data_IF_113471381483
#
_entry.id   IF_113471381483
#
_cell.length_a   1.000
_cell.length_b   1.000
_cell.length_c   1.000
_cell.angle_alpha   90.00
_cell.angle_beta   90.00
_cell.angle_gamma   90.00
#
_symmetry.space_group_name_H-M   'P 1'
#
loop_
_entity.id
_entity.type
_entity.pdbx_description
1 polymer ?
#
# COMPACT_ATOMS: atom_id res chain seq x y z
N UNK A 1 13.82 -44.23 -33.13
CA UNK A 1 13.58 -44.58 -31.68
C UNK A 1 15.30 -45.68 -31.30
N UNK A 2 15.49 -45.21 -29.98
CA UNK A 2 16.92 -45.36 -29.43
C UNK A 2 16.20 -46.50 -28.61
N UNK A 3 16.59 -47.64 -28.63
CA UNK A 3 16.50 -48.91 -28.04
C UNK A 3 17.31 -48.86 -26.78
N UNK A 4 16.76 -49.01 -25.68
CA UNK A 4 17.28 -48.91 -24.54
C UNK A 4 17.90 -50.26 -24.15
N UNK A 5 19.12 -51.03 -23.52
CA UNK A 5 19.34 -52.39 -23.37
C UNK A 5 19.78 -52.24 -21.98
N UNK A 6 19.33 -52.97 -21.11
CA UNK A 6 19.87 -53.14 -19.54
C UNK A 6 21.49 -53.87 -19.15
N UNK A 7 22.35 -53.17 -19.00
CA UNK A 7 23.25 -53.85 -18.21
C UNK A 7 23.35 -53.04 -16.70
N UNK A 8 24.18 -53.65 -15.79
CA UNK A 8 23.85 -53.59 -14.15
C UNK A 8 25.17 -52.70 -13.83
N UNK A 9 25.32 -52.15 -12.69
CA UNK A 9 25.38 -50.92 -11.92
C UNK A 9 26.66 -50.09 -12.25
N UNK A 10 26.90 -48.79 -13.05
CA UNK A 10 27.65 -47.78 -13.04
C UNK A 10 26.82 -46.95 -13.40
N UNK A 11 26.88 -45.63 -12.83
CA UNK A 11 26.48 -44.20 -13.42
C UNK A 11 26.30 -44.46 -14.77
N UNK A 12 25.04 -44.08 -15.50
CA UNK A 12 24.15 -43.72 -16.85
C UNK A 12 24.70 -42.03 -17.24
N UNK A 13 25.64 -41.65 -17.68
CA UNK A 13 25.85 -40.40 -18.00
C UNK A 13 25.54 -40.71 -19.33
N UNK A 14 24.07 -40.92 -20.02
CA UNK A 14 23.75 -40.52 -21.44
C UNK A 14 23.94 -38.91 -21.37
N UNK A 15 24.95 -38.71 -21.75
CA UNK A 15 25.00 -37.49 -22.93
C UNK A 15 24.60 -37.78 -24.12
N UNK A 16 23.28 -37.99 -24.32
CA UNK A 16 23.03 -37.81 -25.80
C UNK A 16 23.26 -36.99 -26.51
N UNK A 17 23.45 -36.72 -28.00
CA UNK A 17 22.98 -35.62 -28.78
C UNK A 17 21.71 -35.68 -28.84
N UNK A 18 21.06 -34.75 -28.78
CA UNK A 18 19.60 -34.61 -28.68
C UNK A 18 18.90 -33.88 -30.29
N UNK A 19 18.64 -34.34 -30.95
CA UNK A 19 17.93 -33.59 -32.43
C UNK A 19 16.67 -33.11 -32.20
N UNK A 20 16.22 -32.53 -31.81
CA UNK A 20 14.61 -32.42 -31.57
C UNK A 20 13.87 -30.63 -32.48
N UNK A 21 12.70 -31.13 -32.97
CA UNK A 21 12.36 -29.69 -33.71
C UNK A 21 10.91 -29.55 -32.97
N UNK A 22 10.64 -28.41 -32.63
CA UNK A 22 9.34 -28.31 -32.34
C UNK A 22 8.65 -27.34 -33.16
N UNK A 23 7.21 -27.65 -34.03
CA UNK A 23 6.74 -26.72 -34.64
C UNK A 23 5.64 -26.70 -33.77
N UNK A 24 4.53 -25.29 -33.49
CA UNK A 24 3.48 -25.10 -33.64
C UNK A 24 2.85 -23.44 -34.10
N UNK A 25 1.91 -23.96 -34.76
CA UNK A 25 0.82 -22.51 -35.26
C UNK A 25 -0.24 -21.83 -34.45
N UNK A 26 -0.40 -21.04 -33.96
CA UNK A 26 -1.65 -21.01 -33.19
C UNK A 26 -1.88 -21.34 -31.88
N UNK A 27 -1.06 -22.47 -31.17
CA UNK A 27 -1.00 -23.28 -30.37
C UNK A 27 -1.68 -22.08 -28.80
N UNK A 28 -2.92 -22.45 -28.53
CA UNK A 28 -3.29 -22.01 -27.28
C UNK A 28 -2.57 -22.50 -25.90
N UNK A 29 -2.23 -21.46 -25.07
CA UNK A 29 -0.97 -21.33 -24.09
C UNK A 29 -1.53 -22.06 -22.98
N UNK A 30 -3.28 -22.36 -22.43
CA UNK A 30 -4.58 -22.87 -21.60
C UNK A 30 -3.92 -24.65 -21.39
N UNK A 31 -3.33 -25.23 -21.86
CA UNK A 31 -2.77 -26.20 -21.92
C UNK A 31 -1.64 -26.35 -21.08
N UNK A 32 -0.96 -25.63 -21.09
CA UNK A 32 0.58 -25.35 -20.02
C UNK A 32 0.31 -25.38 -18.41
N UNK A 33 -1.07 -24.91 -17.97
CA UNK A 33 -1.28 -24.66 -17.16
C UNK A 33 -1.59 -26.14 -16.29
N UNK A 34 -2.46 -27.40 -16.93
CA UNK A 34 -2.82 -28.46 -17.56
C UNK A 34 -1.85 -29.40 -17.54
N UNK A 35 -1.10 -29.44 -18.22
CA UNK A 35 0.68 -30.11 -18.45
C UNK A 35 1.20 -29.69 -17.13
N UNK A 36 1.00 -28.61 -16.42
CA UNK A 36 1.95 -28.37 -15.59
C UNK A 36 1.79 -29.51 -13.90
N UNK A 37 -0.01 -29.52 -14.11
CA UNK A 37 -0.51 -30.13 -13.13
C UNK A 37 -0.84 -28.73 -11.49
N UNK A 38 -0.42 -27.61 -12.21
CA UNK A 38 -0.87 -26.44 -11.29
C UNK A 38 -2.13 -26.09 -12.08
N UNK A 39 -3.00 -25.19 -11.15
CA UNK A 39 -4.09 -24.51 -11.55
C UNK A 39 -3.77 -23.04 -12.00
N UNK A 40 -2.59 -22.64 -11.39
CA UNK A 40 -2.20 -21.03 -11.37
C UNK A 40 -0.83 -21.27 -11.42
N UNK A 41 0.20 -19.93 -12.14
CA UNK A 41 -1.02 -18.96 -12.72
C UNK A 41 -1.29 -19.37 -14.15
N UNK A 42 -3.13 -18.74 -14.25
CA UNK A 42 -3.02 -19.42 -15.78
C UNK A 42 -2.27 -18.15 -16.85
N UNK A 43 -2.27 -19.38 -17.75
CA UNK A 43 -1.99 -18.64 -19.22
C UNK A 43 -2.70 -18.98 -20.01
N UNK A 44 -2.84 -17.99 -20.69
CA UNK A 44 -4.10 -17.92 -21.83
C UNK A 44 -3.27 -16.59 -23.26
N UNK A 45 -3.24 -17.28 -24.25
CA UNK A 45 -3.42 -16.21 -25.54
C UNK A 45 -2.47 -17.47 -26.75
N UNK A 46 -2.08 -17.07 -27.95
CA UNK A 46 -1.24 -17.78 -28.59
C UNK A 46 0.28 -17.85 -28.98
N UNK A 47 0.92 -19.26 -29.13
CA UNK A 47 1.75 -19.33 -29.27
C UNK A 47 2.22 -19.98 -30.99
N UNK A 48 3.12 -19.24 -31.94
CA UNK A 48 3.91 -19.47 -32.80
C UNK A 48 5.54 -20.32 -32.78
N UNK A 49 5.63 -21.39 -33.17
CA UNK A 49 6.86 -21.66 -32.92
C UNK A 49 7.42 -22.46 -33.72
N UNK A 50 8.30 -22.10 -34.14
CA UNK A 50 9.30 -23.15 -35.24
C UNK A 50 10.78 -23.52 -34.50
N UNK A 51 11.56 -24.17 -33.79
CA UNK A 51 12.63 -24.14 -33.17
C UNK A 51 13.13 -25.50 -33.17
N UNK A 52 14.75 -25.35 -33.46
CA UNK A 52 15.40 -27.05 -33.72
C UNK A 52 16.42 -26.83 -32.35
N UNK A 53 16.28 -28.13 -31.67
CA UNK A 53 17.18 -28.32 -31.01
C UNK A 53 17.95 -28.78 -31.34
N UNK A 54 19.55 -29.37 -30.91
CA UNK A 54 20.59 -29.99 -31.36
C UNK A 54 21.75 -29.96 -30.56
N UNK A 55 22.60 -30.94 -30.71
CA UNK A 55 23.81 -31.33 -29.67
C UNK A 55 23.34 -31.61 -28.23
N UNK A 56 24.03 -31.81 -27.59
CA UNK A 56 24.20 -32.52 -25.94
C UNK A 56 23.75 -31.61 -25.27
N UNK A 57 22.97 -32.75 -24.54
CA UNK A 57 21.93 -32.36 -23.33
C UNK A 57 22.99 -32.34 -21.78
N UNK A 58 22.84 -31.11 -21.00
CA UNK A 58 21.36 -30.68 -21.29
C UNK A 58 21.39 -29.24 -21.39
N UNK A 59 22.41 -28.78 -22.34
CA UNK A 59 22.32 -27.62 -22.57
C UNK A 59 22.34 -27.52 -24.91
N UNK A 60 21.24 -27.89 -25.28
CA UNK A 60 21.44 -28.33 -26.70
C UNK A 60 21.49 -26.90 -27.29
N UNK A 61 22.35 -26.34 -28.30
CA UNK A 61 21.67 -25.33 -28.91
C UNK A 61 20.36 -25.19 -29.88
N UNK A 62 19.71 -23.77 -29.76
CA UNK A 62 18.70 -23.88 -30.00
C UNK A 62 19.12 -22.61 -31.24
N UNK A 63 18.15 -23.00 -32.53
CA UNK A 63 18.11 -22.09 -33.39
C UNK A 63 15.96 -22.28 -33.65
N UNK A 64 15.85 -21.25 -34.05
CA UNK A 64 14.29 -20.59 -35.11
C UNK A 64 13.95 -19.56 -34.20
N UNK A 65 12.36 -19.38 -34.52
CA UNK A 65 11.55 -18.42 -33.90
C UNK A 65 10.86 -18.67 -32.71
N UNK A 66 10.20 -17.94 -32.00
CA UNK A 66 9.22 -18.14 -31.25
C UNK A 66 8.24 -16.91 -31.40
N UNK A 67 7.12 -16.45 -31.82
CA UNK A 67 5.98 -15.33 -31.32
C UNK A 67 5.12 -15.55 -30.60
N UNK A 68 5.01 -14.53 -29.88
CA UNK A 68 3.63 -14.82 -28.76
C UNK A 68 2.84 -13.70 -29.03
N UNK A 69 1.34 -14.29 -28.87
CA UNK A 69 0.34 -13.37 -29.11
C UNK A 69 -1.01 -13.23 -28.28
N UNK A 70 -1.45 -11.87 -27.63
CA UNK A 70 -2.17 -12.04 -26.86
C UNK A 70 -1.90 -12.78 -25.53
N UNK A 71 -0.77 -13.05 -25.35
CA UNK A 71 -0.52 -13.81 -24.13
C UNK A 71 -1.02 -12.78 -22.67
N UNK A 72 -1.74 -13.79 -21.96
CA UNK A 72 -2.06 -13.28 -20.21
C UNK A 72 -1.82 -13.96 -19.31
N UNK A 73 -1.72 -13.46 -18.59
CA UNK A 73 -1.06 -14.58 -17.21
C UNK A 73 -1.79 -13.97 -15.80
N UNK A 74 -2.63 -14.24 -15.43
CA UNK A 74 -3.29 -14.98 -14.59
C UNK A 74 -3.37 -15.60 -13.13
N UNK A 75 -3.16 -14.52 -11.97
CA UNK A 75 -2.66 -14.65 -10.79
C UNK A 75 -3.87 -15.12 -9.74
N UNK A 76 -3.30 -15.80 -8.84
CA UNK A 76 -4.56 -16.78 -7.97
C UNK A 76 -5.27 -15.74 -7.07
N UNK A 77 -4.64 -14.72 -6.56
CA UNK A 77 -4.55 -13.59 -5.78
C UNK A 77 -6.01 -12.19 -6.41
N UNK A 78 -6.75 -12.87 -7.29
CA UNK A 78 -7.42 -11.92 -7.62
C UNK A 78 -7.28 -10.82 -8.18
N UNK A 79 -5.62 -10.41 -8.51
CA UNK A 79 -4.87 -9.62 -9.02
C UNK A 79 -5.22 -9.56 -10.65
N UNK A 80 -5.23 -8.28 -11.30
CA UNK A 80 -5.85 -8.40 -12.24
C UNK A 80 -4.42 -8.71 -12.85
N UNK A 81 -5.00 -9.65 -14.15
CA UNK A 81 -3.97 -10.05 -15.34
C UNK A 81 -3.22 -9.13 -16.00
N UNK A 82 -1.69 -10.06 -15.96
CA UNK A 82 -0.97 -9.19 -16.39
C UNK A 82 -0.71 -9.22 -18.38
N UNK A 83 -0.70 -8.28 -18.82
CA UNK A 83 -1.00 -8.51 -20.00
C UNK A 83 -2.24 -7.65 -20.79
N UNK A 84 -2.52 -7.82 -22.27
CA UNK A 84 -1.90 -8.84 -23.03
C UNK A 84 -0.33 -8.49 -23.44
N UNK A 85 0.38 -9.77 -23.80
CA UNK A 85 1.82 -9.82 -24.14
C UNK A 85 1.86 -10.32 -25.64
N UNK A 86 2.39 -8.99 -26.62
CA UNK A 86 2.70 -9.91 -27.90
C UNK A 86 4.48 -9.31 -28.12
N UNK A 87 4.98 -10.53 -29.25
CA UNK A 87 6.44 -10.15 -28.93
C UNK A 87 6.83 -11.49 -29.50
N UNK A 88 8.56 -10.94 -30.33
CA UNK A 88 8.84 -12.23 -30.73
C UNK A 88 10.13 -12.40 -30.36
N UNK A 89 10.81 -13.68 -30.07
CA UNK A 89 12.11 -14.01 -30.05
C UNK A 89 12.86 -14.82 -30.69
N UNK A 90 14.15 -14.56 -31.07
CA UNK A 90 14.95 -15.35 -32.01
C UNK A 90 16.24 -16.49 -31.51
N UNK A 91 16.06 -17.21 -30.90
CA UNK A 91 16.82 -18.31 -30.95
C UNK A 91 18.36 -18.75 -31.75
N UNK A 92 19.53 -18.54 -31.64
CA UNK A 92 20.46 -18.96 -32.00
C UNK A 92 21.43 -19.29 -31.39
N UNK A 93 21.92 -20.78 -31.29
CA UNK A 93 22.90 -21.59 -30.36
C UNK A 93 22.37 -21.86 -29.03
N UNK A 94 22.98 -20.86 -28.05
CA UNK A 94 22.65 -20.49 -26.74
C UNK A 94 22.25 -19.20 -26.29
N UNK A 95 21.90 -18.61 -27.26
CA UNK A 95 20.93 -17.61 -26.72
C UNK A 95 19.56 -16.88 -27.41
N UNK A 96 18.70 -16.56 -26.73
CA UNK A 96 17.25 -15.58 -27.41
C UNK A 96 17.95 -14.16 -27.28
N UNK A 97 17.63 -13.61 -28.74
CA UNK A 97 16.94 -12.80 -28.78
C UNK A 97 15.95 -12.27 -28.62
N UNK A 98 15.27 -11.20 -27.96
CA UNK A 98 14.25 -10.58 -27.59
C UNK A 98 14.13 -9.17 -28.91
N UNK A 99 13.63 -9.78 -30.08
CA UNK A 99 13.45 -8.44 -30.60
C UNK A 99 12.10 -7.54 -30.55
N UNK A 100 11.39 -8.07 -29.83
CA UNK A 100 10.17 -6.97 -28.92
C UNK A 100 9.50 -7.56 -28.34
N UNK A 101 9.20 -7.32 -26.97
CA UNK A 101 8.09 -7.97 -26.37
C UNK A 101 7.17 -6.24 -25.92
N UNK A 102 6.16 -6.51 -26.00
CA UNK A 102 5.40 -5.29 -25.91
C UNK A 102 4.27 -5.61 -25.20
N UNK A 103 3.57 -5.07 -24.15
CA UNK A 103 2.44 -4.99 -23.14
C UNK A 103 1.80 -3.62 -23.27
N UNK A 104 0.94 -3.32 -24.34
CA UNK A 104 0.05 -2.34 -23.99
C UNK A 104 -0.77 -2.31 -23.56
N UNK A 105 -1.08 -0.94 -22.69
CA UNK A 105 -1.60 -0.10 -21.30
C UNK A 105 -2.39 0.98 -22.29
N UNK A 106 -3.87 0.93 -21.96
CA UNK A 106 -4.35 2.01 -22.39
C UNK A 106 -3.50 2.64 -23.78
N UNK A 107 -3.33 3.85 -23.88
CA UNK A 107 -2.76 4.94 -24.93
C UNK A 107 -1.37 4.63 -25.15
N UNK A 108 -1.18 3.81 -24.04
CA UNK A 108 0.93 3.23 -24.04
C UNK A 108 1.25 2.41 -24.14
N UNK A 109 2.46 1.88 -24.23
CA UNK A 109 2.63 0.34 -23.50
C UNK A 109 4.21 0.25 -22.96
N UNK A 110 4.12 -0.58 -22.38
CA UNK A 110 6.07 -1.27 -22.15
C UNK A 110 6.43 -2.21 -22.69
N UNK A 111 7.65 -1.77 -23.58
CA UNK A 111 8.58 -2.81 -24.41
C UNK A 111 9.69 -3.04 -23.99
N UNK A 112 9.82 -4.55 -24.60
CA UNK A 112 11.16 -4.77 -24.14
C UNK A 112 11.63 -5.51 -25.50
N UNK A 113 13.40 -5.34 -25.26
CA UNK A 113 14.26 -5.96 -26.28
C UNK A 113 15.46 -6.43 -25.36
N UNK A 114 16.41 -7.14 -25.93
CA UNK A 114 17.92 -7.66 -25.37
C UNK A 114 17.79 -9.04 -26.07
N UNK A 115 19.43 -9.92 -25.29
CA UNK A 115 19.43 -10.88 -25.50
C UNK A 115 19.85 -11.11 -24.22
N UNK A 116 19.75 -12.59 -23.60
CA UNK A 116 19.85 -13.51 -23.05
C UNK A 116 20.38 -14.54 -23.34
N UNK A 117 21.80 -15.16 -22.80
CA UNK A 117 22.65 -16.21 -23.65
C UNK A 117 22.88 -17.37 -21.99
N UNK A 118 22.67 -18.61 -22.48
CA UNK A 118 23.18 -19.52 -21.69
C UNK A 118 24.31 -20.23 -21.35
N UNK A 119 24.98 -20.76 -20.55
CA UNK A 119 25.90 -21.85 -20.33
C UNK A 119 25.36 -22.82 -19.40
N UNK A 120 26.30 -23.30 -18.67
CA UNK A 120 26.67 -24.57 -17.68
C UNK A 120 26.29 -23.69 -16.52
N UNK A 121 27.07 -22.57 -16.38
CA UNK A 121 26.95 -21.92 -15.09
C UNK A 121 25.55 -21.07 -15.08
N UNK A 122 24.78 -20.98 -15.69
CA UNK A 122 23.68 -19.70 -16.07
C UNK A 122 23.31 -19.05 -16.94
N UNK A 123 22.38 -18.25 -16.49
CA UNK A 123 21.98 -17.33 -18.04
C UNK A 123 22.36 -15.56 -17.90
N UNK A 124 23.55 -15.22 -18.48
CA UNK A 124 23.74 -13.95 -18.64
C UNK A 124 22.60 -12.77 -19.50
N UNK A 125 22.28 -12.06 -18.90
CA UNK A 125 21.13 -10.99 -19.42
C UNK A 125 21.27 -9.99 -19.50
N UNK A 126 20.74 -8.96 -20.97
CA UNK A 126 20.87 -7.24 -20.94
C UNK A 126 19.66 -7.46 -21.83
N UNK A 127 18.81 -6.81 -21.29
CA UNK A 127 17.42 -6.47 -21.65
C UNK A 127 17.17 -4.82 -21.28
N UNK A 128 16.96 -4.31 -22.32
CA UNK A 128 16.25 -2.91 -22.33
C UNK A 128 14.63 -2.87 -22.38
N UNK A 129 14.24 -1.96 -21.05
CA UNK A 129 13.24 -2.02 -20.84
C UNK A 129 12.29 -0.41 -21.17
N UNK A 130 11.74 -0.11 -22.37
CA UNK A 130 10.82 1.23 -22.15
C UNK A 130 9.49 1.53 -21.92
N UNK A 131 8.88 2.34 -21.17
CA UNK A 131 7.74 2.86 -20.70
C UNK A 131 7.68 4.03 -21.57
N UNK A 132 6.12 3.83 -22.16
CA UNK A 132 5.78 5.07 -22.60
C UNK A 132 4.37 4.70 -22.96
N UNK A 133 4.38 5.87 -21.70
CA UNK A 133 2.57 6.38 -21.34
C UNK A 133 2.49 5.17 -20.83
N UNK A 134 3.11 4.12 -19.94
CA UNK A 134 2.20 2.97 -19.68
C UNK A 134 1.49 2.77 -18.41
N UNK A 135 0.03 3.31 -18.55
CA UNK A 135 -0.57 3.57 -17.67
C UNK A 135 -0.19 1.88 -16.58
N UNK A 136 -0.09 2.82 -15.18
CA UNK A 136 -0.23 1.84 -14.29
C UNK A 136 -1.23 0.68 -13.88
N UNK A 137 -0.65 -0.64 -13.44
CA UNK A 137 -2.35 -1.39 -13.08
C UNK A 137 -2.78 -1.33 -11.97
N UNK A 138 -4.08 -1.47 -12.61
CA UNK A 138 -5.38 -1.37 -11.54
C UNK A 138 -4.98 -2.24 -10.40
N UNK A 139 -5.23 -1.83 -8.85
CA UNK A 139 -5.46 -2.22 -7.60
C UNK A 139 -4.34 -1.09 -7.28
N UNK A 140 -3.35 -0.44 -7.70
CA UNK A 140 -2.31 0.28 -6.94
C UNK A 140 -3.65 1.29 -6.40
N UNK A 141 -2.80 1.98 -5.77
CA UNK A 141 -3.46 3.00 -4.67
C UNK A 141 -3.17 4.45 -5.25
N UNK A 142 -2.74 4.34 -6.56
CA UNK A 142 -2.01 4.87 -7.43
C UNK A 142 -2.51 4.94 -8.71
N UNK A 143 -2.94 5.64 -9.64
CA UNK A 143 -3.29 5.73 -11.35
C UNK A 143 -2.33 6.85 -11.67
N UNK A 144 -1.85 6.40 -12.74
CA UNK A 144 -1.01 7.28 -13.54
C UNK A 144 -0.08 7.19 -14.94
N UNK A 145 0.41 7.42 -15.41
CA UNK A 145 1.11 7.02 -16.34
C UNK A 145 2.87 6.78 -16.12
N UNK A 146 3.85 5.84 -16.70
CA UNK A 146 5.16 6.19 -16.46
C UNK A 146 5.47 6.18 -17.57
N UNK A 147 6.42 6.75 -17.70
CA UNK A 147 7.96 7.11 -19.27
C UNK A 147 8.90 6.79 -18.61
N UNK A 148 9.90 6.24 -19.60
CA UNK A 148 10.89 5.84 -19.24
C UNK A 148 11.78 4.72 -19.72
N UNK A 149 13.11 4.43 -18.99
CA UNK A 149 13.65 3.20 -18.99
C UNK A 149 14.65 2.55 -18.34
N UNK A 150 14.57 1.23 -18.25
CA UNK A 150 14.84 0.46 -17.47
C UNK A 150 16.01 -0.66 -17.95
N UNK A 151 17.59 -0.41 -17.02
CA UNK A 151 17.54 -1.84 -18.06
C UNK A 151 18.42 -3.17 -16.89
N UNK A 152 17.80 -4.47 -17.46
CA UNK A 152 18.30 -5.35 -16.32
C UNK A 152 19.21 -6.18 -16.62
N UNK A 153 20.47 -6.20 -16.53
CA UNK A 153 21.75 -6.81 -16.94
C UNK A 153 22.30 -7.68 -15.79
N UNK A 154 22.98 -8.73 -16.12
CA UNK A 154 23.59 -9.46 -15.60
C UNK A 154 23.41 -11.10 -15.71
N UNK A 155 23.76 -11.62 -14.57
CA UNK A 155 23.77 -13.19 -14.66
C UNK A 155 23.13 -13.52 -13.74
N UNK A 156 21.53 -14.02 -14.13
CA UNK A 156 20.45 -14.62 -13.69
C UNK A 156 21.49 -16.04 -12.48
N UNK A 157 20.61 -15.81 -10.82
CA UNK A 157 19.73 -14.98 -10.41
C UNK A 157 19.90 -13.91 -10.04
N UNK A 158 21.36 -13.26 -9.79
CA UNK A 158 22.19 -12.47 -9.67
C UNK A 158 21.66 -11.35 -10.91
N UNK A 159 21.07 -10.74 -10.98
CA UNK A 159 20.37 -9.22 -12.35
C UNK A 159 20.46 -8.54 -11.29
N UNK A 160 20.93 -7.15 -12.26
CA UNK A 160 20.94 -5.54 -11.64
C UNK A 160 19.75 -5.29 -12.54
N UNK A 161 19.19 -4.48 -11.78
CA UNK A 161 17.64 -3.70 -12.70
C UNK A 161 18.53 -2.37 -12.56
N UNK A 162 18.17 -1.27 -13.41
CA UNK A 162 18.97 0.08 -13.26
C UNK A 162 18.07 0.79 -14.14
N UNK A 163 17.77 2.06 -13.81
CA UNK A 163 17.18 3.40 -14.97
C UNK A 163 16.38 4.42 -13.91
N UNK A 164 16.01 5.02 -15.45
CA UNK A 164 14.84 6.35 -14.19
C UNK A 164 13.66 6.11 -15.55
N UNK A 165 12.71 6.31 -14.16
CA UNK A 165 11.33 6.06 -14.46
C UNK A 165 10.48 7.69 -13.96
N UNK A 166 9.74 8.41 -15.05
CA UNK A 166 9.15 9.77 -14.52
C UNK A 166 7.37 9.13 -14.18
N UNK A 167 6.59 9.15 -13.65
CA UNK A 167 5.11 9.07 -13.24
C UNK A 167 4.68 10.76 -13.39
N UNK A 168 3.88 11.15 -14.60
CA UNK A 168 3.50 12.39 -14.89
C UNK A 168 1.69 12.13 -14.42
N UNK A 169 1.32 13.22 -13.63
CA UNK A 169 -0.28 13.30 -13.83
C UNK A 169 -0.47 12.32 -12.80
N UNK A 170 -0.50 11.37 -11.77
CA UNK A 170 -0.73 10.67 -11.26
C UNK A 170 -1.67 11.29 -10.65
N UNK A 171 -2.66 10.31 -10.08
CA UNK A 171 -4.00 10.50 -9.00
C UNK A 171 -4.17 9.48 -8.06
N UNK A 172 -3.14 9.63 -6.87
CA UNK A 172 -3.27 8.88 -5.52
C UNK A 172 -4.58 9.09 -4.88
N UNK A 173 -5.30 8.12 -4.81
CA UNK A 173 -6.27 8.13 -3.82
C UNK A 173 -5.88 7.17 -2.09
N UNK A 174 -5.97 8.60 -1.74
CA UNK A 174 -5.94 7.89 -0.04
C UNK A 174 -7.29 7.05 0.56
N UNK A 175 -7.48 6.12 0.72
CA UNK A 175 -8.87 5.41 1.05
C UNK A 175 -9.03 6.02 2.60
N UNK A 176 -10.23 6.53 2.44
CA UNK A 176 -10.76 7.28 3.70
C UNK A 176 -10.77 6.10 4.77
N UNK A 177 -10.06 6.62 6.09
CA UNK A 177 -10.40 5.28 6.97
C UNK A 177 -11.93 5.68 7.52
N UNK A 178 -12.88 4.26 7.59
CA UNK A 178 -13.84 4.17 7.95
C UNK A 178 -13.24 5.02 9.29
N UNK A 179 -14.17 5.51 9.41
CA UNK A 179 -14.57 6.32 10.86
C UNK A 179 -14.92 4.89 11.41
N UNK A 180 -14.79 4.15 12.75
CA UNK A 180 -15.98 3.75 13.13
C UNK A 180 -17.10 4.34 13.88
N UNK A 181 -18.06 4.76 12.64
CA UNK A 181 -19.34 5.04 12.61
C UNK A 181 -20.09 4.06 12.56
N UNK A 182 -20.68 3.81 13.58
CA UNK A 182 -21.83 2.08 13.66
C UNK A 182 -23.03 2.53 12.57
N UNK A 183 -22.56 1.65 11.47
CA UNK A 183 -23.57 1.17 9.99
C UNK A 183 -22.64 1.11 8.83
N UNK A 184 -22.33 -0.46 9.01
CA UNK A 184 -22.15 -0.87 8.09
C UNK A 184 -22.16 -2.75 8.23
N UNK A 185 -23.00 -3.18 8.56
CA UNK A 185 -23.44 -4.98 7.66
C UNK A 185 -21.73 -5.97 8.09
N UNK A 186 -22.00 -6.54 9.12
CA UNK A 186 -21.12 -7.47 9.22
C UNK A 186 -21.87 -8.96 9.12
N UNK A 187 -21.94 -9.05 8.05
CA UNK A 187 -22.16 -10.36 7.21
C UNK A 187 -21.20 -11.32 7.23
N UNK A 188 -21.36 -12.37 8.69
CA UNK A 188 -20.50 -13.41 8.78
C UNK A 188 -20.38 -14.33 7.42
N UNK A 189 -19.23 -14.51 6.99
CA UNK A 189 -19.01 -15.51 5.80
C UNK A 189 -17.46 -15.89 5.01
N UNK A 190 -16.16 -15.16 5.83
CA UNK A 190 -14.96 -15.31 5.02
C UNK A 190 -14.13 -15.36 6.05
N UNK A 191 -13.23 -16.83 5.97
CA UNK A 191 -12.05 -17.03 6.93
C UNK A 191 -11.27 -15.72 6.69
N UNK A 192 -10.81 -15.40 8.84
CA UNK A 192 -9.60 -14.55 9.23
C UNK A 192 -8.51 -14.23 8.38
N UNK A 193 -8.79 -13.79 7.33
CA UNK A 193 -7.32 -13.36 6.22
C UNK A 193 -6.70 -12.23 7.45
N UNK A 194 -6.05 -12.74 8.53
CA UNK A 194 -4.52 -11.68 8.32
C UNK A 194 -4.82 -10.51 8.32
N UNK A 195 -5.88 -9.78 8.81
CA UNK A 195 -5.65 -8.36 9.23
C UNK A 195 -4.27 -7.45 10.16
N UNK A 196 -3.13 -8.15 9.77
CA UNK A 196 -1.99 -7.63 10.21
C UNK A 196 -1.10 -7.10 9.28
N UNK A 197 -1.41 -7.41 7.61
CA UNK A 197 -0.27 -7.40 6.67
C UNK A 197 -0.89 -5.99 5.71
N UNK A 198 -1.39 -5.19 6.15
CA UNK A 198 -2.17 -4.01 5.13
C UNK A 198 -1.32 -2.93 4.86
N UNK A 199 -0.50 -2.45 6.38
CA UNK A 199 0.58 -1.22 6.11
C UNK A 199 1.94 -1.70 6.63
N UNK A 200 2.39 -3.03 6.52
CA UNK A 200 4.00 -3.21 6.40
C UNK A 200 4.41 -4.46 5.91
N UNK A 201 4.46 -4.91 5.05
CA UNK A 201 4.29 -6.45 4.90
C UNK A 201 4.27 -7.10 2.89
N UNK A 202 4.46 -6.19 2.54
CA UNK A 202 4.86 -6.56 0.99
C UNK A 202 6.62 -7.28 0.55
N UNK A 203 6.56 -8.38 1.11
CA UNK A 203 7.99 -8.99 1.08
C UNK A 203 8.22 -8.83 -0.98
N UNK A 204 9.18 -8.18 -0.85
CA UNK A 204 10.00 -8.74 -2.19
C UNK A 204 9.44 -10.21 -2.79
N UNK A 205 8.93 -10.04 -4.13
CA UNK A 205 8.92 -11.63 -4.16
C UNK A 205 10.39 -12.30 -4.76
N UNK A 206 10.39 -13.42 -4.37
CA UNK A 206 11.40 -14.70 -4.05
C UNK A 206 12.42 -14.11 -4.86
N UNK A 207 12.20 -13.97 -6.21
CA UNK A 207 12.64 -14.29 -7.29
C UNK A 207 13.25 -12.75 -7.59
N UNK A 208 13.05 -11.76 -7.02
CA UNK A 208 13.91 -10.78 -6.90
C UNK A 208 14.32 -10.36 -6.06
N UNK A 209 14.36 -11.10 -4.97
CA UNK A 209 15.47 -11.02 -3.84
C UNK A 209 16.51 -10.48 -3.77
N UNK A 210 17.09 -11.42 -4.69
CA UNK A 210 18.77 -11.73 -5.58
C UNK A 210 19.27 -10.29 -6.14
N UNK A 211 18.23 -9.41 -6.88
CA UNK A 211 18.62 -8.59 -7.18
C UNK A 211 19.19 -7.47 -7.06
N UNK A 212 19.99 -6.70 -7.55
CA UNK A 212 20.65 -5.19 -7.63
C UNK A 212 19.86 -4.37 -8.18
N UNK A 213 18.80 -3.64 -7.40
CA UNK A 213 18.49 -2.60 -7.51
C UNK A 213 18.56 -1.28 -7.36
N UNK A 214 18.88 -0.36 -8.81
CA UNK A 214 19.17 0.65 -8.03
C UNK A 214 17.93 2.08 -9.39
N UNK A 215 16.70 2.47 -8.75
CA UNK A 215 16.05 3.24 -10.01
C UNK A 215 15.58 3.84 -9.02
N UNK A 216 15.15 5.40 -10.39
CA UNK A 216 14.80 6.67 -9.85
C UNK A 216 14.01 6.59 -10.04
N UNK A 217 12.58 6.89 -9.78
CA UNK A 217 10.97 7.56 -9.77
C UNK A 217 11.25 8.94 -9.69
N UNK A 218 10.89 9.61 -10.52
CA UNK A 218 10.61 11.54 -11.14
C UNK A 218 9.10 11.74 -10.90
N UNK A 219 8.23 12.08 -9.82
CA UNK A 219 6.93 12.03 -10.05
C UNK A 219 6.69 13.99 -10.26
N UNK A 220 5.93 13.95 -10.75
CA UNK A 220 5.31 15.12 -11.46
C UNK A 220 4.10 15.31 -11.46
N UNK A 221 3.99 16.67 -11.03
CA UNK A 221 1.92 16.42 -11.18
C UNK A 221 1.37 16.09 -10.42
N UNK A 222 1.46 15.22 -9.76
CA UNK A 222 0.68 14.10 -8.49
C UNK A 222 -0.17 15.01 -7.77
N UNK A 223 -1.93 14.31 -8.02
CA UNK A 223 -2.63 15.17 -7.03
C UNK A 223 -3.00 13.72 -6.13
N UNK A 224 -3.04 14.49 -5.19
CA UNK A 224 -2.97 13.38 -3.97
C UNK A 224 -4.21 13.59 -3.50
N UNK A 225 -5.47 12.61 -2.85
CA UNK A 225 -6.69 12.87 -2.29
C UNK A 225 -7.10 12.19 -1.47
N UNK A 226 -7.81 12.97 -0.55
CA UNK A 226 -8.56 12.21 0.65
C UNK A 226 -7.97 12.17 2.10
N UNK A 227 -8.56 11.78 3.19
CA UNK A 227 -8.18 12.18 4.20
C UNK A 227 -8.11 13.64 4.48
N UNK A 228 -8.52 14.12 4.13
CA UNK A 228 -8.62 15.63 4.15
C UNK A 228 -7.98 16.33 3.21
N UNK A 229 -7.13 15.64 2.23
CA UNK A 229 -5.86 16.59 1.51
C UNK A 229 -6.26 16.50 0.80
N UNK A 230 -6.05 17.25 -0.22
CA UNK A 230 -6.01 17.69 -1.39
C UNK A 230 -4.84 18.27 -2.26
N UNK A 231 -4.05 17.80 -2.53
CA UNK A 231 -2.22 18.25 -2.34
C UNK A 231 -2.19 17.87 -4.19
N UNK A 232 -1.47 18.55 -4.66
CA UNK A 232 -0.37 18.54 -5.99
C UNK A 232 1.08 18.62 -5.59
N UNK A 233 1.45 17.57 -5.92
CA UNK A 233 2.61 17.00 -5.77
C UNK A 233 3.84 16.69 -6.27
N UNK A 234 4.75 17.19 -6.20
CA UNK A 234 6.15 16.51 -7.38
C UNK A 234 7.22 15.86 -5.99
N UNK A 235 8.53 15.06 -6.80
CA UNK A 235 9.14 14.40 -5.94
C UNK A 235 9.93 13.60 -6.42
N UNK A 236 10.62 13.14 -6.33
CA UNK A 236 12.15 12.39 -6.37
C UNK A 236 12.32 11.20 -5.48
N UNK A 237 12.04 9.86 -5.83
CA UNK A 237 12.58 8.83 -4.94
C UNK A 237 13.37 7.64 -5.65
N UNK A 238 14.64 7.55 -4.99
CA UNK A 238 15.62 5.80 -5.48
C UNK A 238 15.21 5.14 -4.72
N UNK A 239 14.90 3.59 -5.26
CA UNK A 239 14.79 2.72 -4.93
C UNK A 239 16.17 1.93 -5.18
N UNK A 240 16.59 1.26 -3.50
CA UNK A 240 17.38 0.98 -3.42
C UNK A 240 17.89 -0.57 -3.09
N UNK A 241 18.08 -1.77 -3.67
CA UNK A 241 17.84 -2.81 -2.83
C UNK A 241 19.39 -3.55 -3.19
N UNK A 242 20.58 -3.42 -2.31
CA UNK A 242 21.33 -4.91 -2.20
C UNK A 242 20.91 -6.50 -2.66
N UNK A 243 21.62 -7.18 -2.84
CA UNK A 243 21.75 -8.44 -3.63
C UNK A 243 21.12 -9.32 -2.16
N UNK A 244 19.82 -9.60 -1.66
CA UNK A 244 19.67 -10.28 -0.59
C UNK A 244 18.30 -9.63 0.47
N UNK A 245 19.10 -8.16 0.46
CA UNK A 245 18.53 -7.12 1.06
C UNK A 245 16.88 -6.53 0.82
N UNK A 246 15.80 -6.09 2.01
CA UNK A 246 15.02 -5.42 1.80
C UNK A 246 15.40 -4.21 1.12
N UNK A 247 14.44 -3.76 0.37
CA UNK A 247 14.73 -2.14 -0.71
C UNK A 247 14.39 -1.05 0.33
N UNK A 248 15.64 -0.14 0.13
CA UNK A 248 15.19 1.34 0.87
C UNK A 248 15.12 2.56 -0.29
N UNK A 249 14.20 3.41 0.28
CA UNK A 249 13.50 4.28 -0.52
C UNK A 249 13.84 6.01 0.06
N UNK A 250 14.85 6.30 -0.69
CA UNK A 250 15.76 7.40 -0.46
C UNK A 250 15.35 8.83 -1.15
N UNK A 251 15.10 9.88 -0.87
CA UNK A 251 14.26 10.73 -1.74
C UNK A 251 13.24 11.90 -0.64
N UNK A 252 12.79 12.85 -1.73
CA UNK A 252 12.00 13.63 -0.91
C UNK A 252 10.09 13.98 -1.98
N UNK A 253 8.92 14.38 -1.65
CA UNK A 253 8.22 14.82 -2.18
C UNK A 253 8.17 16.20 -1.76
N UNK A 254 7.55 17.06 -2.28
CA UNK A 254 7.23 18.25 -2.17
C UNK A 254 5.58 18.95 -2.55
N UNK A 255 4.59 19.23 -1.50
CA UNK A 255 3.66 19.96 -2.20
C UNK A 255 3.72 21.31 -2.93
N UNK A 256 3.18 21.43 -4.23
CA UNK A 256 3.74 22.55 -4.63
C UNK A 256 2.29 23.40 -4.62
N UNK A 257 1.22 22.76 -4.65
CA UNK A 257 0.01 23.64 -4.28
C UNK A 257 -1.07 22.55 -3.19
N UNK A 258 -2.11 23.13 -2.12
CA UNK A 258 -2.73 22.28 -1.88
C UNK A 258 -3.38 22.68 -0.19
N UNK A 259 -4.81 22.22 -0.19
CA UNK A 259 -5.22 22.14 0.93
C UNK A 259 -5.58 20.76 2.07
N UNK A 260 -5.81 20.96 2.95
CA UNK A 260 -5.98 20.11 4.02
C UNK A 260 -6.92 20.70 4.75
N UNK A 261 -8.17 19.93 4.70
CA UNK A 261 -9.52 19.95 5.90
C UNK A 261 -9.22 18.68 6.49
N UNK A 262 -9.83 19.84 8.11
CA UNK A 262 -9.46 19.56 9.33
C UNK A 262 -10.71 20.16 10.42
N UNK A 263 -11.62 18.58 10.57
CA UNK A 263 -12.59 19.53 11.41
C UNK A 263 -13.74 20.26 10.86
N UNK A 264 -14.03 20.16 9.43
CA UNK A 264 -14.43 21.51 8.59
C UNK A 264 -13.65 22.55 8.39
N UNK A 265 -12.71 22.49 8.58
CA UNK A 265 -11.68 24.03 8.42
C UNK A 265 -10.71 23.83 7.58
N UNK A 266 -10.80 24.50 6.12
CA UNK A 266 -9.38 23.99 5.38
C UNK A 266 -8.63 25.31 5.69
N UNK A 267 -7.20 23.93 5.96
CA UNK A 267 -5.76 24.89 5.96
C UNK A 267 -5.17 25.02 4.08
N UNK A 268 -4.55 26.24 3.99
CA UNK A 268 -4.08 26.44 2.46
C UNK A 268 -2.27 25.52 3.29
N UNK A 269 -1.61 24.76 2.32
CA UNK A 269 -0.41 24.18 2.43
C UNK A 269 0.40 25.22 2.08
N UNK A 270 1.32 25.93 3.16
CA UNK A 270 2.56 27.06 2.59
C UNK A 270 3.68 26.40 2.42
N UNK A 271 3.82 25.14 3.02
CA UNK A 271 5.13 24.33 2.58
C UNK A 271 4.06 22.73 2.95
N UNK A 272 5.09 21.99 2.13
CA UNK A 272 4.97 20.50 2.61
C UNK A 272 5.83 19.75 2.22
N UNK A 273 6.73 19.40 2.63
CA UNK A 273 8.18 18.40 2.87
C UNK A 273 7.58 17.25 3.19
N UNK A 274 7.77 15.65 2.53
CA UNK A 274 8.21 14.78 3.03
C UNK A 274 9.58 14.13 2.68
N UNK A 275 10.23 13.81 3.65
CA UNK A 275 11.66 13.38 2.97
C UNK A 275 11.99 11.68 3.68
N UNK A 276 12.01 10.98 2.45
CA UNK A 276 12.58 9.72 2.37
C UNK A 276 13.97 9.16 3.06
N UNK A 277 14.10 8.70 4.28
CA UNK A 277 15.32 9.20 5.07
C UNK A 277 16.56 7.54 4.06
N UNK A 278 16.00 6.87 3.20
CA UNK A 278 17.06 5.56 2.51
C UNK A 278 17.62 4.84 3.37
N UNK A 279 16.34 4.32 5.08
CA UNK A 279 16.59 3.35 5.23
C UNK A 279 16.15 2.65 5.17
N UNK A 280 16.09 1.14 6.12
CA UNK A 280 14.82 -0.26 6.08
C UNK A 280 13.46 0.15 6.47
N UNK A 281 13.63 0.60 7.77
CA UNK A 281 12.49 1.32 8.36
C UNK A 281 11.69 2.51 7.65
N UNK A 282 10.55 2.00 7.03
CA UNK A 282 10.21 3.61 6.04
C UNK A 282 9.06 4.03 7.17
N UNK A 283 9.62 5.35 7.64
CA UNK A 283 9.52 6.41 8.64
C UNK A 283 9.99 7.56 8.28
N UNK A 284 9.57 8.41 7.13
CA UNK A 284 9.99 9.44 6.82
C UNK A 284 9.78 10.91 7.72
N UNK A 285 10.57 12.20 7.08
CA UNK A 285 10.52 13.40 8.10
C UNK A 285 9.45 13.81 7.36
N UNK A 286 8.59 14.80 8.36
CA UNK A 286 7.74 15.88 8.27
C UNK A 286 8.20 16.75 7.98
N UNK A 287 7.66 17.95 7.31
CA UNK A 287 8.16 19.02 7.33
C UNK A 287 7.01 20.02 6.82
N UNK A 288 6.14 20.51 7.64
CA UNK A 288 4.63 20.80 7.00
C UNK A 288 4.03 22.23 7.73
N UNK A 289 3.84 23.65 6.90
CA UNK A 289 3.22 24.16 7.62
C UNK A 289 2.08 24.32 6.48
N UNK A 290 0.81 24.63 7.29
CA UNK A 290 -0.51 24.31 7.10
C UNK A 290 -0.93 25.92 7.40
N UNK A 291 -1.74 26.82 6.87
CA UNK A 291 -1.93 28.02 7.39
C UNK A 291 -3.32 28.17 7.31
N UNK A 292 -3.97 29.07 8.17
CA UNK A 292 -5.72 29.83 7.39
C UNK A 292 -5.54 31.26 8.11
N UNK A 293 -5.65 31.73 6.98
CA UNK A 293 -6.25 33.25 6.95
C UNK A 293 -7.69 33.27 7.75
N UNK A 294 -7.83 34.12 8.60
CA UNK A 294 -8.94 34.92 9.55
C UNK A 294 -9.05 36.15 8.92
N UNK A 295 -9.86 37.14 9.40
CA UNK A 295 -10.18 38.28 8.94
C UNK A 295 -9.04 39.34 9.98
N UNK A 296 -8.79 39.11 11.43
CA UNK A 296 -7.79 39.52 11.63
C UNK A 296 -6.65 39.10 12.48
N UNK A 297 -6.73 37.57 12.10
CA UNK A 297 -5.56 36.54 12.64
C UNK A 297 -4.95 35.84 11.49
N UNK A 298 -3.92 35.61 11.34
CA UNK A 298 -3.13 34.33 10.02
C UNK A 298 -3.03 33.40 11.38
N UNK A 299 -3.31 32.11 11.15
CA UNK A 299 -2.87 30.97 12.13
C UNK A 299 -2.01 30.30 11.24
N UNK A 300 -1.07 29.52 11.87
CA UNK A 300 -0.36 28.23 11.08
C UNK A 300 0.11 27.49 12.23
N UNK A 301 0.04 26.35 11.29
CA UNK A 301 0.14 24.82 12.14
C UNK A 301 1.44 24.49 11.07
N UNK A 302 2.55 23.98 12.36
CA UNK A 302 3.43 23.42 11.96
C UNK A 302 3.92 22.12 12.17
N UNK A 303 4.30 21.61 11.54
CA UNK A 303 4.03 19.51 11.78
C UNK A 303 5.30 19.73 11.31
N UNK A 304 6.42 18.63 12.21
CA UNK A 304 7.70 18.03 11.98
C UNK A 304 8.13 16.87 12.43
N UNK A 305 9.55 16.20 12.16
CA UNK A 305 9.57 15.28 13.10
C UNK A 305 9.55 13.85 11.74
N UNK A 306 9.49 12.73 12.60
CA UNK A 306 9.27 11.59 12.31
C UNK A 306 8.01 11.03 12.07
N UNK A 307 7.29 10.44 11.10
CA UNK A 307 5.77 10.11 10.29
C UNK A 307 4.94 9.36 11.81
N UNK A 308 6.38 8.68 12.19
CA UNK A 308 6.08 7.51 13.52
C UNK A 308 5.89 8.66 15.13
N UNK A 309 6.36 9.58 15.20
CA UNK A 309 6.75 10.42 16.31
C UNK A 309 6.27 12.16 15.80
N UNK A 310 5.19 12.74 15.18
CA UNK A 310 5.27 13.74 14.74
C UNK A 310 5.18 14.53 15.76
N UNK A 311 5.81 16.22 15.66
CA UNK A 311 5.56 16.68 16.28
C UNK A 311 4.76 18.37 15.81
N UNK A 312 4.23 19.27 16.81
CA UNK A 312 3.33 19.84 15.99
C UNK A 312 3.19 21.08 17.43
N UNK A 313 2.99 22.62 16.39
CA UNK A 313 3.18 23.59 17.31
C UNK A 313 1.96 24.38 16.16
N UNK A 314 1.74 25.64 17.19
CA UNK A 314 0.61 26.55 16.63
C UNK A 314 1.11 27.98 16.65
N UNK A 315 0.92 28.55 15.51
CA UNK A 315 1.21 30.08 15.92
C UNK A 315 0.74 30.69 15.48
N UNK A 316 0.92 32.18 15.61
CA UNK A 316 0.07 33.27 14.70
C UNK A 316 0.54 34.41 14.89
N UNK A 317 -0.44 35.43 13.70
CA UNK A 317 0.09 36.69 13.62
C UNK A 317 -1.54 37.62 13.29
N UNK A 318 -1.47 38.23 14.07
CA UNK A 318 -0.36 39.21 15.43
C UNK A 318 -0.21 37.65 16.36
N UNK A 319 0.79 37.65 17.60
CA UNK A 319 0.49 36.42 18.56
C UNK A 319 -0.30 36.43 19.22
N UNK A 320 -0.55 35.20 19.63
CA UNK A 320 -2.10 35.30 20.42
C UNK A 320 -1.25 34.45 21.90
N UNK A 321 -2.18 34.48 23.02
CA UNK A 321 -2.02 33.37 23.54
C UNK A 321 -2.21 31.54 23.55
N UNK A 322 -2.10 31.10 24.12
CA UNK A 322 -2.15 29.44 23.68
C UNK A 322 -3.79 29.36 23.87
N UNK A 323 -4.25 30.16 24.71
CA UNK A 323 -5.82 29.68 25.28
C UNK A 323 -6.45 30.52 23.37
N UNK A 324 -6.28 31.59 23.05
CA UNK A 324 -6.55 31.89 22.22
C UNK A 324 -6.39 31.01 20.43
N UNK A 325 -5.54 31.10 20.67
CA UNK A 325 -4.47 30.11 19.45
C UNK A 325 -5.52 28.83 19.41
N UNK A 326 -5.54 28.21 20.81
CA UNK A 326 -6.82 26.91 20.78
C UNK A 326 -8.22 27.32 20.44
N UNK A 327 -9.03 28.80 20.97
CA UNK A 327 -10.18 28.87 20.53
C UNK A 327 -10.14 29.44 19.39
N UNK A 328 -8.90 29.95 18.92
CA UNK A 328 -9.06 30.26 16.86
C UNK A 328 -9.06 29.05 16.02
N UNK A 329 -8.34 28.17 16.58
CA UNK A 329 -8.27 26.37 15.80
C UNK A 329 -10.02 25.65 15.97
N UNK A 330 -10.72 26.11 17.27
CA UNK A 330 -11.73 25.36 17.29
C UNK A 330 -12.64 25.69 17.07
N UNK A 331 -13.13 27.26 16.77
CA UNK A 331 -14.14 28.37 17.37
C UNK A 331 -13.91 29.18 16.11
N UNK A 332 -12.66 29.66 15.73
CA UNK A 332 -12.66 30.68 14.85
C UNK A 332 -12.79 32.38 15.29
N UNK A 333 -13.05 32.36 17.19
CA UNK A 333 -13.07 33.37 17.13
C UNK A 333 -12.29 33.49 19.16
N UNK A 334 -11.66 34.54 19.66
CA UNK A 334 -10.94 34.77 21.05
C UNK A 334 -11.60 33.97 21.87
N UNK A 335 -10.86 33.39 22.93
CA UNK A 335 -11.25 32.51 23.69
C UNK A 335 -12.26 33.54 24.88
N UNK A 336 -11.80 34.99 24.55
CA UNK A 336 -12.71 35.55 25.34
C UNK A 336 -14.39 35.58 25.23
N UNK A 337 -14.76 35.36 23.69
CA UNK A 337 -15.76 35.47 23.09
C UNK A 337 -16.91 34.33 22.83
N UNK A 338 -16.21 33.20 23.83
CA UNK A 338 -17.04 31.80 24.60
C UNK A 338 -17.95 32.41 25.23
N UNK A 339 -18.49 31.45 24.82
CA UNK A 339 -19.97 31.19 26.14
C UNK A 339 -19.68 30.01 27.08
N UNK A 340 -20.37 29.98 28.00
CA UNK A 340 -20.44 28.91 29.15
C UNK A 340 -19.57 26.95 28.63
N UNK A 341 -20.05 26.96 27.90
CA UNK A 341 -20.50 25.63 27.06
C UNK A 341 -18.99 25.46 26.47
N UNK A 342 -18.88 26.61 25.59
CA UNK A 342 -18.01 26.08 24.53
C UNK A 342 -15.79 26.87 24.95
N UNK A 343 -16.54 27.38 26.60
CA UNK A 343 -15.41 27.80 27.10
C UNK A 343 -15.25 26.24 28.17
N UNK A 344 -15.85 25.68 28.68
CA UNK A 344 -15.44 24.01 29.09
C UNK A 344 -15.05 22.81 27.95
N UNK A 345 -15.85 23.35 26.85
CA UNK A 345 -15.47 22.55 25.97
C UNK A 345 -13.90 23.13 24.94
N UNK A 346 -13.49 23.99 25.52
CA UNK A 346 -11.82 24.43 25.33
C UNK A 346 -10.87 24.08 26.37
N UNK A 347 -11.72 24.11 27.84
CA UNK A 347 -10.93 23.65 28.94
C UNK A 347 -10.30 22.14 28.75
N UNK A 348 -11.56 21.00 27.99
CA UNK A 348 -11.00 20.05 28.13
C UNK A 348 -10.39 19.77 27.13
N UNK A 349 -9.89 20.68 25.87
CA UNK A 349 -9.30 20.46 24.69
C UNK A 349 -8.18 20.27 25.15
N UNK A 350 -7.56 21.95 26.13
CA UNK A 350 -6.42 22.17 26.40
C UNK A 350 -5.65 21.32 27.39
N UNK A 351 -6.54 20.70 28.27
CA UNK A 351 -6.32 19.30 29.38
C UNK A 351 -5.66 18.31 28.48
N UNK A 352 -5.88 17.81 27.14
CA UNK A 352 -5.48 17.26 26.02
C UNK A 352 -4.63 17.48 25.27
N UNK A 353 -3.26 17.73 25.74
CA UNK A 353 -2.06 18.48 25.13
C UNK A 353 -2.33 18.63 23.42
N UNK A 354 -2.47 18.99 23.00
CA UNK A 354 -3.17 19.23 21.71
C UNK A 354 -1.93 18.90 21.25
N UNK A 355 -0.59 19.30 21.00
CA UNK A 355 0.52 18.46 20.54
C UNK A 355 0.11 17.19 19.98
N UNK A 356 -0.70 16.45 20.98
CA UNK A 356 -0.71 14.77 21.12
C UNK A 356 -1.98 14.65 19.95
N UNK A 357 -3.16 15.69 20.09
CA UNK A 357 -4.39 15.68 19.21
C UNK A 357 -3.80 15.71 17.71
N UNK A 358 -2.71 16.34 17.68
CA UNK A 358 -2.40 17.11 15.58
C UNK A 358 -1.34 15.97 15.92
N UNK A 359 -0.64 15.30 16.67
CA UNK A 359 0.22 14.26 16.45
C UNK A 359 -0.67 13.26 15.72
N UNK A 360 -1.86 12.87 17.10
CA UNK A 360 -3.03 11.42 16.59
C UNK A 360 -3.33 11.84 14.92
N UNK A 361 -3.48 12.94 14.73
CA UNK A 361 -4.66 12.87 13.37
C UNK A 361 -3.68 12.73 12.15
N UNK A 362 -2.02 13.50 12.09
CA UNK A 362 -1.00 13.25 11.50
C UNK A 362 -0.44 11.84 11.58
N UNK A 363 -0.73 11.18 12.58
CA UNK A 363 -0.49 10.04 12.26
C UNK A 363 -1.28 8.95 11.89
N UNK A 364 -2.76 9.35 12.22
CA UNK A 364 -3.93 8.48 11.60
C UNK A 364 -3.90 9.29 10.08
N UNK A 365 -3.46 10.00 9.22
CA UNK A 365 -3.40 10.45 7.81
C UNK A 365 -1.85 10.33 7.28
N UNK A 366 -1.05 9.84 8.04
CA UNK A 366 -0.23 8.74 7.64
C UNK A 366 -0.32 6.92 8.03
N UNK A 367 -1.13 6.83 8.50
CA UNK A 367 -1.56 5.00 8.69
C UNK A 367 -0.50 4.63 9.78
N UNK A 368 0.01 5.33 10.30
CA UNK A 368 0.97 4.68 11.47
C UNK A 368 1.01 5.13 12.95
N UNK A 369 -0.29 5.73 13.64
CA UNK A 369 -0.42 6.26 14.91
C UNK A 369 -0.91 4.45 15.66
N UNK A 370 -0.42 4.53 17.57
CA UNK A 370 -1.08 4.14 18.03
C UNK A 370 -2.90 4.00 18.04
N UNK A 371 -3.18 2.99 17.85
CA UNK A 371 -4.75 2.38 17.89
C UNK A 371 -5.14 2.94 18.98
N UNK A 372 -5.37 3.92 19.60
CA UNK A 372 -6.72 4.24 20.94
C UNK A 372 -7.95 4.23 20.40
N UNK A 373 -8.48 3.60 20.69
CA UNK A 373 -9.67 3.45 20.69
C UNK A 373 -10.77 4.44 20.60
N UNK A 374 -11.39 5.02 19.88
CA UNK A 374 -12.25 5.94 18.99
C UNK A 374 -12.79 6.80 20.43
N UNK A 375 -12.31 8.00 20.66
CA UNK A 375 -12.93 8.80 21.48
C UNK A 375 -14.64 9.19 20.85
N UNK A 376 -15.98 8.77 21.00
CA UNK A 376 -17.33 9.01 20.76
C UNK A 376 -17.71 9.87 21.49
N UNK A 377 -17.67 11.48 20.94
CA UNK A 377 -18.67 12.13 22.13
C UNK A 377 -19.84 11.87 21.52
N UNK A 378 -21.23 11.23 22.29
CA UNK A 378 -21.90 10.58 21.96
C UNK A 378 -23.04 11.38 23.20
N UNK A 379 -23.36 12.38 22.34
CA UNK A 379 -24.99 12.97 23.45
C UNK A 379 -25.75 12.14 23.25
N UNK A 380 -25.91 11.36 24.51
CA UNK A 380 -27.16 10.37 24.70
C UNK A 380 -28.53 11.20 25.09
N UNK A 381 -29.41 11.54 24.45
CA UNK A 381 -30.95 11.84 24.86
C UNK A 381 -31.55 10.75 25.88
N UNK A 382 -30.64 10.36 27.11
CA UNK A 382 -31.43 9.38 28.17
C UNK A 382 -32.17 10.15 29.94
N UNK A 383 -32.64 9.62 30.68
CA UNK A 383 -32.83 9.71 32.06
C UNK A 383 -31.44 10.19 32.56
N UNK A 384 -30.18 9.73 32.51
CA UNK A 384 -29.37 10.00 33.34
C UNK A 384 -28.10 11.35 32.70
N UNK A 385 -28.63 12.47 32.15
CA UNK A 385 -28.21 13.57 31.08
C UNK A 385 -27.15 12.64 30.54
N UNK A 386 -26.44 14.24 30.07
CA UNK A 386 -25.33 14.12 28.78
C UNK A 386 -24.01 13.66 29.48
N UNK A 387 -23.21 12.31 29.31
CA UNK A 387 -22.41 12.29 29.69
C UNK A 387 -21.28 11.66 28.66
N UNK A 388 -19.99 11.65 29.20
CA UNK A 388 -18.50 11.25 27.87
C UNK A 388 -18.14 10.21 28.93
N UNK A 389 -17.91 9.01 27.96
CA UNK A 389 -17.42 7.71 27.96
C UNK A 389 -15.99 7.76 27.38
N UNK A 390 -15.14 6.58 27.69
CA UNK A 390 -14.00 6.36 27.10
C UNK A 390 -14.19 4.28 26.91
N UNK A 391 -14.04 4.00 26.01
CA UNK A 391 -13.95 2.39 25.74
C UNK A 391 -13.48 1.86 25.09
N UNK A 392 -13.43 0.53 24.90
CA UNK A 392 -12.55 0.04 23.85
C UNK A 392 -12.34 -1.67 24.00
N UNK A 393 -12.24 -2.30 22.79
CA UNK A 393 -12.58 -3.69 22.93
C UNK A 393 -10.89 -3.91 23.01
N UNK A 394 -10.81 -4.57 24.45
CA UNK A 394 -9.66 -5.50 25.13
C UNK A 394 -8.74 -6.61 24.69
N UNK A 395 -10.14 -7.45 24.21
CA UNK A 395 -9.80 -9.20 23.52
C UNK A 395 -10.64 -9.56 22.60
N UNK A 396 -10.50 -10.08 22.19
CA UNK A 396 -11.40 -10.45 20.77
C UNK A 396 -12.61 -11.08 21.75
N UNK A 397 -13.72 -9.89 21.11
CA UNK A 397 -15.43 -9.94 21.64
C UNK A 397 -15.58 -9.58 23.05
N UNK A 398 -14.34 -9.45 23.48
CA UNK A 398 -14.46 -8.82 24.95
C UNK A 398 -14.47 -6.62 24.88
N UNK A 399 -15.86 -6.08 25.13
CA UNK A 399 -15.58 -4.60 25.42
C UNK A 399 -15.99 -3.94 27.19
N UNK A 400 -14.74 -3.38 27.22
CA UNK A 400 -15.17 -2.10 28.32
C UNK A 400 -15.18 -0.34 27.90
N UNK A 401 -16.17 -0.73 28.56
CA UNK A 401 -16.93 1.17 28.61
C UNK A 401 -16.92 1.83 29.77
N UNK A 402 -16.40 2.43 30.16
CA UNK A 402 -16.49 3.48 31.19
C UNK A 402 -17.16 4.61 30.66
N UNK A 403 -18.67 5.00 31.60
CA UNK A 403 -19.29 6.36 31.14
C UNK A 403 -19.21 7.13 32.63
N UNK A 404 -18.83 8.31 32.51
CA UNK A 404 -18.96 9.48 33.32
C UNK A 404 -20.18 10.65 33.14
N UNK A 405 -21.29 10.68 33.80
CA UNK A 405 -22.29 11.91 33.53
C UNK A 405 -22.09 13.16 33.80
N UNK A 406 -22.70 14.13 33.24
CA UNK A 406 -22.28 15.63 33.17
C UNK A 406 -23.19 15.96 34.31
N UNK A 407 -22.87 16.17 35.90
CA UNK A 407 -24.04 17.08 36.57
C UNK A 407 -24.81 16.08 37.55
N UNK A 408 -24.20 14.28 37.44
CA UNK A 408 -24.27 13.69 38.60
C UNK A 408 -23.09 12.71 38.86
N UNK A 409 -22.55 12.37 39.84
CA UNK A 409 -20.98 11.70 40.19
C UNK A 409 -21.57 10.21 40.41
N UNK A 410 -22.05 9.70 39.05
CA UNK A 410 -22.64 8.62 38.84
C UNK A 410 -20.98 8.19 37.48
N UNK A 411 -20.49 6.84 38.22
CA UNK A 411 -19.33 5.90 37.12
C UNK A 411 -20.01 5.11 36.65
N UNK A 412 -20.42 4.28 35.48
CA UNK A 412 -20.48 3.10 35.23
C UNK A 412 -19.33 2.46 34.28
N UNK A 413 -19.17 1.39 34.80
CA UNK A 413 -18.66 0.27 34.01
C UNK A 413 -19.30 -0.73 33.39
N UNK A 414 -19.11 -0.71 32.06
CA UNK A 414 -20.01 -1.63 31.65
C UNK A 414 -19.09 -2.48 30.67
N UNK A 415 -19.11 -4.31 31.09
CA UNK A 415 -17.97 -4.99 29.93
C UNK A 415 -19.34 -5.47 29.37
N UNK A 416 -18.85 -5.74 28.00
CA UNK A 416 -19.92 -6.40 26.90
C UNK A 416 -18.90 -7.83 26.71
N UNK A 417 -19.57 -9.10 26.10
CA UNK A 417 -18.41 -10.43 26.63
C UNK A 417 -19.57 -10.78 24.97
N UNK A 418 -18.95 -10.92 24.16
CA UNK A 418 -19.52 -11.44 22.89
C UNK A 418 -19.08 -12.65 23.10
N UNK A 419 -19.59 -14.10 23.32
CA UNK A 419 -18.58 -15.34 23.56
C UNK A 419 -19.59 -16.05 22.10
N UNK A 420 -20.41 -15.51 21.36
CA UNK A 420 -21.04 -15.64 19.94
C UNK A 420 -21.69 -14.79 19.55
N UNK A 421 -21.76 -15.01 18.01
CA UNK A 421 -22.19 -13.83 17.14
C UNK A 421 -23.63 -13.54 17.36
N UNK A 422 -24.31 -14.36 17.90
CA UNK A 422 -25.77 -14.15 18.49
C UNK A 422 -26.03 -13.74 20.00
N UNK A 423 -24.64 -13.90 20.60
CA UNK A 423 -24.94 -14.05 22.18
C UNK A 423 -24.28 -12.91 22.66
N UNK A 424 -24.23 -11.97 23.40
CA UNK A 424 -23.78 -11.14 24.52
C UNK A 424 -24.11 -11.41 25.99
N UNK A 425 -23.02 -11.45 26.54
CA UNK A 425 -23.26 -10.63 28.27
C UNK A 425 -23.19 -9.82 28.95
N UNK A 426 -23.88 -9.02 29.18
CA UNK A 426 -23.57 -7.25 29.59
C UNK A 426 -23.80 -7.18 31.04
N UNK A 427 -22.32 -6.82 31.68
CA UNK A 427 -22.48 -6.67 33.23
C UNK A 427 -22.10 -5.18 33.80
N UNK A 428 -22.80 -4.27 33.95
CA UNK A 428 -22.85 -3.19 34.48
C UNK A 428 -22.47 -3.23 36.07
N UNK A 429 -21.29 -2.33 36.39
CA UNK A 429 -20.90 -2.21 37.76
C UNK A 429 -21.01 -0.70 37.81
N UNK A 430 -21.78 -0.54 38.77
CA UNK A 430 -21.39 1.14 39.45
C UNK A 430 -21.00 1.11 40.94
N UNK A 431 -20.50 2.33 41.65
CA UNK A 431 -19.89 2.21 42.69
C UNK A 431 -21.03 2.63 44.13
N UNK A 432 -22.20 3.01 43.40
CA UNK A 432 -23.62 2.51 44.24
C UNK A 432 -24.03 1.28 44.65
N UNK A 433 -22.90 0.20 44.08
CA UNK A 433 -23.55 -1.55 44.82
C UNK A 433 -24.54 -1.65 43.98
N UNK A 434 -24.73 -0.72 43.02
CA UNK A 434 -25.82 -1.77 41.68
C UNK A 434 -25.16 -2.15 40.62
N UNK A 435 -24.68 -3.79 40.69
CA UNK A 435 -24.50 -4.55 39.57
C UNK A 435 -25.29 -5.69 39.17
N UNK A 436 -25.52 -5.39 37.71
CA UNK A 436 -26.19 -6.09 37.09
C UNK A 436 -25.52 -6.57 36.01
N UNK A 437 -26.13 -8.21 35.24
CA UNK A 437 -25.66 -9.17 34.44
C UNK A 437 -26.63 -9.30 33.34
N UNK A 438 -26.72 -8.82 31.84
CA UNK A 438 -27.74 -9.11 31.00
C UNK A 438 -27.28 -10.36 30.31
N UNK A 439 -27.91 -11.10 29.95
CA UNK A 439 -27.60 -11.96 28.33
C UNK A 439 -28.82 -11.28 27.21
N UNK A 440 -28.10 -11.38 26.25
CA UNK A 440 -28.61 -10.68 25.10
C UNK A 440 -28.58 -11.76 23.83
N UNK A 441 -29.47 -12.11 23.12
CA UNK A 441 -29.78 -12.97 22.28
C UNK A 441 -29.85 -11.77 21.05
N UNK A 442 -29.46 -11.85 19.97
CA UNK A 442 -29.87 -11.70 18.72
C UNK A 442 -30.07 -12.58 17.56
N UNK A 443 -31.07 -12.10 16.92
CA UNK A 443 -31.80 -13.01 15.65
C UNK A 443 -31.64 -11.80 14.28
N UNK A 444 -30.97 -11.79 13.51
CA UNK A 444 -30.85 -11.25 12.17
C UNK A 444 -32.06 -11.79 11.06
N UNK A 445 -32.84 -11.04 10.53
CA UNK A 445 -34.22 -11.79 9.09
C UNK A 445 -33.32 -11.32 7.66
#
# INVERSE_FOLDING_TARGET
>A
APRAALAEPGRLHERGDVRASLRAESLDLAWLAAAAGRSEPEIAGRLDLDVEATGATPLPELTGTLALREVRVSQASGADPIGPVDGRIRFTGRAAQIERLVVPSGDGALRAEGRVAWDARGADTDLRLVADAFALPPGLPAQGALDGALTLAGRWPALALRGELLLAGARVELPERSDPTWSEIRVHGVPELEARESLGGGGVPDFVAPWDVDVALVVRDAAVRGRGAELDVDGRVRVLQEPGAEPTFAGSFEVEDGRYRFQDRVFEIERGVVTLPGTRALDPQLDVVAVRRLRDVTLRVIVSGRASAPRATLESDPPLSESDLLSYLAFERPAASLGANESAQLQSAATQVVGRLVATQVGAALGGGPSVGGLSLQASSGESGPGVGIGGEIAPGVSVHAAQSIGAFEQAVRIEWRFRPSWSVQSEISPKGQSGADVFWSKRF
#
